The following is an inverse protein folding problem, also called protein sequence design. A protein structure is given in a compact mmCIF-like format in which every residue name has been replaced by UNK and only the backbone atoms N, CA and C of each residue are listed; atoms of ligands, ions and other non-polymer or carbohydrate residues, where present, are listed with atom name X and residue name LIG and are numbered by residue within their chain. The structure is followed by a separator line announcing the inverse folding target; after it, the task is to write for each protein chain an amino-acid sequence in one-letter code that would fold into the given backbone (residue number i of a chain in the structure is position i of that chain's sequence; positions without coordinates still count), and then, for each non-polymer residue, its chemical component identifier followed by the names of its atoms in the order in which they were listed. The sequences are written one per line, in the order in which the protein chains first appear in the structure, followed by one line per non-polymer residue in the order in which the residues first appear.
data_IF_966287433203
#
_entry.id   IF_966287433203
#
_cell.length_a   1.000
_cell.length_b   1.000
_cell.length_c   1.000
_cell.angle_alpha   90.00
_cell.angle_beta   90.00
_cell.angle_gamma   90.00
#
_symmetry.space_group_name_H-M   'P 1'
#
loop_
_entity.id
_entity.type
_entity.pdbx_description
1 polymer ?
#
# COMPACT_ATOMS: atom_id res chain seq x y z
N UNK A 1 58.74 26.23 51.15
CA UNK A 1 57.56 26.04 50.22
C UNK A 1 58.01 25.95 49.41
N UNK A 2 57.79 24.11 49.00
CA UNK A 2 58.46 23.84 47.09
C UNK A 2 57.77 24.25 46.08
N UNK A 3 58.23 24.90 45.25
CA UNK A 3 57.31 25.40 44.09
C UNK A 3 57.56 24.30 43.26
N UNK A 4 58.11 23.32 43.04
CA UNK A 4 58.21 22.15 42.35
C UNK A 4 57.04 21.43 42.81
N UNK A 5 56.09 20.76 44.53
CA UNK A 5 55.20 21.01 44.65
C UNK A 5 54.48 21.11 43.70
N UNK A 6 54.03 22.25 43.46
CA UNK A 6 52.91 23.21 42.89
C UNK A 6 52.70 22.97 41.42
N UNK A 7 53.74 22.61 40.98
CA UNK A 7 53.51 22.39 39.50
C UNK A 7 53.26 20.83 38.98
N UNK A 8 53.75 20.10 39.81
CA UNK A 8 53.36 18.50 39.75
C UNK A 8 52.00 18.54 40.02
N UNK A 9 51.22 18.80 40.93
CA UNK A 9 49.76 18.78 41.26
C UNK A 9 48.96 20.06 40.07
N UNK A 10 49.49 20.57 39.50
CA UNK A 10 48.54 21.44 38.32
C UNK A 10 48.38 19.97 37.35
N UNK A 11 49.59 19.77 37.11
CA UNK A 11 50.27 19.08 35.55
C UNK A 11 48.80 17.59 35.88
N UNK A 12 48.46 16.73 37.05
CA UNK A 12 47.56 15.57 37.42
C UNK A 12 46.56 16.32 37.02
N UNK A 13 45.73 17.42 37.47
CA UNK A 13 44.09 18.12 37.38
C UNK A 13 43.86 18.17 36.36
N UNK A 14 45.21 19.17 34.97
CA UNK A 14 44.86 19.04 33.53
C UNK A 14 44.38 17.85 32.90
N UNK A 15 45.37 16.67 33.12
CA UNK A 15 45.31 15.31 32.40
C UNK A 15 44.25 14.74 32.83
N UNK A 16 43.35 14.49 34.45
CA UNK A 16 41.99 14.04 34.34
C UNK A 16 41.09 14.83 33.74
N UNK A 17 41.33 16.05 33.40
CA UNK A 17 39.86 16.80 32.83
C UNK A 17 40.07 16.83 31.25
N UNK A 18 41.36 16.42 30.87
CA UNK A 18 41.04 15.96 29.51
C UNK A 18 41.00 14.39 29.04
N UNK A 19 41.04 13.84 30.25
CA UNK A 19 40.40 12.65 29.85
C UNK A 19 39.08 12.22 29.88
N UNK A 20 38.28 13.32 31.01
CA UNK A 20 36.89 12.97 31.43
C UNK A 20 36.09 13.82 29.82
N UNK A 21 36.81 14.69 29.66
CA UNK A 21 36.06 15.46 28.41
C UNK A 21 35.99 14.61 26.87
N UNK A 22 37.44 13.70 26.96
CA UNK A 22 37.42 12.52 25.68
C UNK A 22 36.58 11.55 26.02
N UNK A 23 36.10 11.27 27.27
CA UNK A 23 35.15 10.49 27.37
C UNK A 23 33.71 10.67 26.75
N UNK A 24 33.04 12.30 27.58
CA UNK A 24 32.12 12.96 27.04
C UNK A 24 32.02 12.74 25.84
N UNK A 25 32.72 12.92 24.88
CA UNK A 25 32.81 13.54 23.68
C UNK A 25 32.69 12.20 22.76
N UNK A 26 33.37 11.16 23.27
CA UNK A 26 33.02 10.06 22.82
C UNK A 26 31.67 9.06 22.87
N UNK A 27 30.96 9.18 24.07
CA UNK A 27 29.78 9.37 24.44
C UNK A 27 28.46 10.09 24.02
N UNK A 28 29.15 10.97 23.43
CA UNK A 28 27.81 12.18 22.55
C UNK A 28 28.08 11.49 21.21
N UNK A 29 28.96 11.54 20.75
CA UNK A 29 28.94 10.80 19.35
C UNK A 29 28.57 9.56 19.22
N UNK A 30 28.81 8.62 19.87
CA UNK A 30 27.86 7.65 19.93
C UNK A 30 26.39 7.79 20.32
N UNK A 31 25.92 8.61 20.99
CA UNK A 31 24.40 8.80 21.34
C UNK A 31 24.18 9.58 20.25
N UNK A 32 24.56 10.42 19.44
CA UNK A 32 24.23 10.90 18.03
C UNK A 32 24.42 10.16 16.77
N UNK A 33 24.82 9.28 16.87
CA UNK A 33 25.21 8.16 16.11
C UNK A 33 23.78 6.97 15.89
N UNK A 34 23.26 6.14 17.60
CA UNK A 34 22.30 6.09 17.42
C UNK A 34 20.64 6.31 17.22
N UNK A 35 21.00 7.65 17.51
CA UNK A 35 19.39 8.56 17.61
C UNK A 35 19.73 8.82 15.67
N UNK A 36 20.94 9.31 14.95
CA UNK A 36 20.70 8.96 13.46
C UNK A 36 20.11 7.84 12.80
N UNK A 37 20.87 6.78 12.82
CA UNK A 37 20.12 5.64 12.58
C UNK A 37 18.85 5.24 13.23
N UNK A 38 18.64 5.33 14.23
CA UNK A 38 17.06 5.23 14.72
C UNK A 38 15.97 6.17 13.51
N UNK A 39 16.16 7.74 13.08
CA UNK A 39 15.55 8.88 12.60
C UNK A 39 15.83 8.00 11.37
N UNK A 40 16.83 7.51 10.68
CA UNK A 40 16.83 6.68 8.63
C UNK A 40 15.38 6.10 9.23
N UNK A 41 15.53 5.25 10.34
CA UNK A 41 15.06 3.91 9.87
C UNK A 41 13.10 3.88 10.34
N UNK A 42 13.24 5.49 11.03
CA UNK A 42 11.73 5.76 11.22
C UNK A 42 11.36 6.99 9.98
N UNK A 43 12.55 7.30 9.25
CA UNK A 43 11.98 8.01 8.03
C UNK A 43 11.66 6.70 6.52
N UNK A 44 12.49 5.70 6.46
CA UNK A 44 12.10 4.93 5.82
C UNK A 44 10.87 4.06 6.25
N UNK A 45 10.63 3.74 7.25
CA UNK A 45 9.23 3.26 7.45
C UNK A 45 8.00 4.20 7.09
N UNK A 46 7.86 5.74 7.12
CA UNK A 46 7.26 6.51 6.62
C UNK A 46 7.07 6.66 5.02
N UNK A 47 8.45 6.63 4.95
CA UNK A 47 8.37 6.41 3.42
C UNK A 47 7.34 5.57 2.66
N UNK A 48 7.53 4.26 3.70
CA UNK A 48 6.79 3.32 2.70
C UNK A 48 5.48 3.11 3.38
N UNK A 49 4.97 3.69 4.82
CA UNK A 49 3.86 4.16 4.80
C UNK A 49 2.94 5.02 3.99
N UNK A 50 3.93 5.94 3.36
CA UNK A 50 3.25 6.84 2.32
C UNK A 50 2.86 6.31 1.24
N UNK A 51 3.65 5.85 1.37
CA UNK A 51 3.47 4.76 -0.72
C UNK A 51 2.20 3.57 -0.30
N UNK A 52 2.52 3.48 0.44
CA UNK A 52 1.08 2.48 0.81
C UNK A 52 0.00 3.39 1.12
N UNK A 53 -0.31 3.81 2.17
CA UNK A 53 -1.38 5.12 1.92
C UNK A 53 -1.83 5.78 0.64
N UNK A 54 -0.83 6.17 -0.33
CA UNK A 54 -1.51 6.81 -1.75
C UNK A 54 -1.56 5.73 -2.67
N UNK A 55 -1.06 4.30 -2.38
CA UNK A 55 -1.65 3.38 -2.86
C UNK A 55 -3.15 2.64 -3.12
N UNK A 56 -3.39 2.88 -1.46
CA UNK A 56 -4.52 2.83 -1.01
C UNK A 56 -5.62 4.15 -1.03
N UNK A 57 -5.39 4.81 -1.55
CA UNK A 57 -6.07 6.09 -1.53
C UNK A 57 -6.46 6.48 -3.41
N UNK A 58 -5.95 5.67 -3.79
CA UNK A 58 -5.74 5.61 -5.76
C UNK A 58 -6.92 5.37 -5.71
N UNK A 59 -8.21 5.55 -6.11
CA UNK A 59 -9.54 4.84 -6.25
C UNK A 59 -9.83 3.57 -7.53
N UNK A 60 -9.97 2.76 -7.39
CA UNK A 60 -10.13 1.47 -7.80
C UNK A 60 -10.52 1.91 -9.28
N UNK A 61 -10.07 2.16 -10.44
CA UNK A 61 -10.57 2.55 -11.82
C UNK A 61 -11.86 1.75 -12.08
N UNK A 62 -12.81 1.19 -11.81
CA UNK A 62 -13.90 0.40 -11.69
C UNK A 62 -15.50 0.65 -11.48
N UNK A 63 -15.93 1.12 -12.08
CA UNK A 63 -17.26 1.12 -11.94
C UNK A 63 -18.33 0.02 -12.65
N UNK A 64 -19.64 -0.45 -11.67
CA UNK A 64 -19.95 -0.95 -11.92
C UNK A 64 -21.76 -0.58 -12.41
N UNK A 65 -22.50 -1.12 -13.42
CA UNK A 65 -23.53 -0.68 -14.08
C UNK A 65 -24.24 -1.35 -14.21
N UNK A 66 -25.50 -1.70 -13.91
CA UNK A 66 -26.75 -2.20 -14.32
C UNK A 66 -27.25 -2.06 -15.71
N UNK A 67 -28.05 -2.73 -16.50
CA UNK A 67 -27.95 -2.64 -17.65
C UNK A 67 -29.26 -3.43 -18.15
N UNK A 68 -30.01 -3.73 -17.59
CA UNK A 68 -31.12 -4.38 -17.25
C UNK A 68 -31.00 -6.46 -17.38
N UNK A 69 -32.26 -6.76 -16.49
CA UNK A 69 -32.47 -7.96 -15.83
C UNK A 69 -30.89 -8.36 -15.42
N UNK A 70 -30.57 -9.32 -16.09
CA UNK A 70 -28.72 -10.01 -15.59
C UNK A 70 -27.76 -9.64 -15.73
N UNK A 71 -28.21 -8.78 -16.47
CA UNK A 71 -26.73 -7.91 -17.71
C UNK A 71 -26.24 -6.86 -16.53
N UNK A 72 -24.59 -6.81 -16.26
CA UNK A 72 -24.34 -5.88 -15.69
C UNK A 72 -22.93 -5.24 -16.69
N UNK A 73 -22.48 -4.15 -16.81
CA UNK A 73 -20.65 -4.06 -16.99
C UNK A 73 -20.02 -3.21 -16.16
N UNK A 74 -18.96 -3.94 -16.40
CA UNK A 74 -17.39 -3.35 -15.81
C UNK A 74 -17.05 -2.41 -16.47
N UNK A 75 -17.06 -1.04 -16.26
CA UNK A 75 -16.31 -0.01 -17.20
C UNK A 75 -14.85 0.39 -16.03
N UNK A 76 -13.91 0.54 -17.36
CA UNK A 76 -12.56 1.17 -16.47
C UNK A 76 -12.87 2.69 -16.75
N UNK A 77 -12.98 2.92 -15.95
CA UNK A 77 -13.23 4.64 -15.46
C UNK A 77 -11.97 5.50 -15.26
N UNK A 78 -10.34 4.85 -15.22
CA UNK A 78 -9.31 5.18 -15.01
C UNK A 78 -8.80 5.68 -16.37
N UNK A 79 -7.77 6.64 -16.59
CA UNK A 79 -7.37 7.30 -17.87
C UNK A 79 -6.59 6.18 -18.43
N UNK A 80 -5.95 5.16 -18.09
CA UNK A 80 -4.82 4.06 -18.86
C UNK A 80 -5.67 2.93 -19.12
N UNK A 81 -5.31 2.36 -19.77
CA UNK A 81 -5.88 0.27 -20.49
C UNK A 81 -5.33 -0.16 -18.97
N UNK A 82 -5.87 -1.46 -18.71
CA UNK A 82 -5.58 -1.98 -17.47
C UNK A 82 -5.35 -3.07 -18.14
N UNK A 83 -4.24 -3.98 -17.66
CA UNK A 83 -3.99 -5.58 -18.39
C UNK A 83 -4.24 -6.54 -17.27
N UNK A 84 -4.50 -7.80 -17.90
CA UNK A 84 -4.48 -9.23 -17.34
C UNK A 84 -6.17 -9.08 -16.18
N UNK A 85 -6.64 -8.33 -16.46
CA UNK A 85 -7.72 -8.07 -15.75
C UNK A 85 -8.95 -9.77 -15.56
N UNK A 86 -8.83 -9.99 -14.76
CA UNK A 86 -9.99 -10.97 -14.41
C UNK A 86 -11.40 -10.58 -13.48
N UNK A 87 -12.21 -11.48 -14.32
CA UNK A 87 -13.92 -10.90 -13.06
C UNK A 87 -13.74 -12.30 -12.57
N UNK A 88 -14.17 -11.88 -11.40
CA UNK A 88 -15.23 -12.92 -11.03
C UNK A 88 -15.84 -13.18 -9.86
N UNK A 89 -16.44 -13.95 -9.54
CA UNK A 89 -17.66 -14.05 -8.76
C UNK A 89 -16.78 -15.20 -7.23
N UNK A 90 -16.67 -14.14 -6.33
CA UNK A 90 -16.63 -14.79 -5.16
C UNK A 90 -17.44 -16.06 -4.21
N UNK A 91 -18.74 -15.77 -4.90
CA UNK A 91 -19.77 -16.89 -4.42
C UNK A 91 -20.46 -17.27 -5.78
N UNK A 92 -21.00 -18.32 -5.55
CA UNK A 92 -21.28 -19.32 -6.24
C UNK A 92 -22.50 -19.00 -6.99
N UNK A 93 -23.12 -18.25 -8.29
CA UNK A 93 -24.16 -17.62 -8.35
C UNK A 93 -24.38 -18.93 -9.45
N UNK A 94 -26.03 -19.05 -9.85
CA UNK A 94 -26.96 -19.94 -10.38
C UNK A 94 -25.99 -19.72 -11.74
N UNK A 95 -25.68 -18.32 -12.57
CA UNK A 95 -25.37 -18.15 -13.59
C UNK A 95 -24.60 -17.24 -13.23
N UNK A 96 -22.98 -17.24 -13.87
CA UNK A 96 -22.42 -16.45 -14.11
C UNK A 96 -20.80 -16.29 -15.17
N UNK A 97 -21.63 -15.51 -16.78
CA UNK A 97 -21.00 -15.52 -17.86
C UNK A 97 -20.18 -14.13 -17.97
N UNK A 98 -19.32 -14.25 -18.52
CA UNK A 98 -18.22 -12.69 -18.70
C UNK A 98 -18.09 -12.76 -20.23
N UNK A 99 -18.84 -11.63 -20.91
CA UNK A 99 -18.59 -11.54 -22.59
C UNK A 99 -16.84 -11.82 -22.66
N UNK A 100 -16.82 -12.83 -23.72
CA UNK A 100 -15.39 -12.71 -24.37
C UNK A 100 -14.69 -14.25 -23.25
N UNK A 101 -15.34 -14.70 -22.45
CA UNK A 101 -14.81 -15.72 -21.27
C UNK A 101 -14.16 -15.18 -19.89
N UNK A 102 -13.76 -16.08 -19.59
CA UNK A 102 -13.17 -15.60 -17.87
C UNK A 102 -11.53 -15.74 -17.76
N UNK A 103 -11.13 -15.48 -18.73
CA UNK A 103 -9.86 -15.38 -19.01
C UNK A 103 -9.37 -14.09 -18.92
N UNK A 104 -8.04 -13.83 -18.28
CA UNK A 104 -7.44 -12.47 -18.66
C UNK A 104 -7.75 -11.34 -19.81
N UNK A 105 -7.47 -10.56 -19.78
CA UNK A 105 -8.36 -9.25 -20.58
C UNK A 105 -7.58 -7.88 -20.29
N UNK A 106 -6.90 -7.35 -21.16
CA UNK A 106 -7.24 -6.06 -20.94
C UNK A 106 -7.72 -5.22 -21.60
N UNK A 107 -8.50 -3.96 -20.85
CA UNK A 107 -9.56 -3.13 -20.90
C UNK A 107 -9.36 -1.85 -20.96
N UNK A 108 -9.25 -1.39 -22.07
CA UNK A 108 -9.12 -0.10 -22.54
C UNK A 108 -9.78 1.09 -21.36
N UNK A 109 -9.29 2.21 -21.23
CA UNK A 109 -9.61 3.59 -20.62
C UNK A 109 -10.99 3.39 -21.06
N UNK A 110 -12.20 4.13 -20.34
CA UNK A 110 -13.52 4.70 -20.87
C UNK A 110 -14.26 3.23 -21.67
N UNK A 111 -14.02 1.95 -21.74
CA UNK A 111 -14.40 0.75 -21.87
C UNK A 111 -14.44 0.04 -21.14
N UNK A 112 -16.04 -0.81 -21.25
CA UNK A 112 -16.35 -1.64 -20.70
C UNK A 112 -16.64 -3.14 -20.89
N UNK A 113 -16.69 -4.20 -19.55
CA UNK A 113 -16.94 -5.60 -20.14
C UNK A 113 -18.28 -5.98 -19.97
N UNK A 114 -19.21 -6.61 -20.59
CA UNK A 114 -20.45 -7.35 -19.79
C UNK A 114 -20.33 -8.77 -19.44
N UNK A 115 -21.04 -8.51 -18.33
CA UNK A 115 -21.77 -9.92 -17.30
C UNK A 115 -22.70 -9.99 -17.61
N UNK A 116 -23.03 -11.49 -17.45
CA UNK A 116 -24.45 -11.66 -16.84
C UNK A 116 -24.25 -12.11 -15.23
N UNK A 117 -25.03 -11.56 -14.70
CA UNK A 117 -24.71 -12.17 -12.92
C UNK A 117 -26.85 -12.93 -12.35
N UNK A 118 -26.87 -14.29 -12.23
CA UNK A 118 -28.20 -14.84 -11.50
C UNK A 118 -27.77 -15.46 -10.92
N UNK A 119 -29.01 -15.19 -9.43
CA UNK A 119 -28.88 -15.84 -8.16
C UNK A 119 -30.42 -16.21 -8.53
N UNK A 120 -30.21 -17.14 -7.81
CA UNK A 120 -31.85 -18.02 -7.15
C UNK A 120 -32.14 -17.38 -6.07
N UNK A 121 -34.00 -17.02 -6.43
CA UNK A 121 -34.39 -16.39 -4.84
C UNK A 121 -34.47 -16.86 -4.08
N UNK A 122 -33.57 -17.93 -3.86
CA UNK A 122 -33.44 -18.75 -2.28
C UNK A 122 -32.35 -18.61 -1.99
N UNK A 123 -31.59 -17.55 -2.50
CA UNK A 123 -29.83 -17.72 -2.38
C UNK A 123 -29.82 -15.83 -2.02
N UNK A 124 -29.87 -15.70 -0.39
CA UNK A 124 -29.79 -14.71 0.32
C UNK A 124 -28.35 -14.45 0.30
N UNK A 125 -27.43 -14.29 -0.44
CA UNK A 125 -25.96 -13.98 -0.78
C UNK A 125 -25.67 -12.32 -1.57
N UNK A 126 -24.87 -12.12 -0.63
CA UNK A 126 -24.44 -10.38 -1.25
C UNK A 126 -23.60 -10.72 -2.73
N UNK A 127 -24.72 -9.95 -3.38
CA UNK A 127 -24.00 -9.72 -4.74
C UNK A 127 -22.73 -8.93 -5.08
N UNK A 128 -21.93 -9.99 -5.35
CA UNK A 128 -20.51 -9.54 -5.05
C UNK A 128 -19.69 -9.60 -5.99
N UNK A 129 -19.10 -8.99 -7.06
CA UNK A 129 -17.71 -9.32 -7.79
C UNK A 129 -16.72 -8.91 -7.36
N UNK A 130 -15.44 -9.58 -7.84
CA UNK A 130 -14.05 -9.12 -7.59
C UNK A 130 -13.62 -8.87 -8.94
N UNK A 131 -12.58 -8.29 -9.22
CA UNK A 131 -12.02 -7.92 -10.20
C UNK A 131 -10.25 -8.09 -9.63
N UNK A 132 -9.97 -8.47 -10.86
CA UNK A 132 -8.17 -8.52 -10.11
C UNK A 132 -7.37 -7.85 -11.48
N UNK A 133 -6.01 -7.44 -11.43
CA UNK A 133 -5.56 -6.91 -12.49
C UNK A 133 -3.99 -6.57 -11.83
N UNK A 134 -3.58 -6.59 -13.47
CA UNK A 134 -1.97 -6.39 -13.16
C UNK A 134 -1.76 -4.42 -13.48
N UNK A 135 -1.42 -3.97 -12.55
CA UNK A 135 -1.09 -2.71 -12.67
C UNK A 135 0.48 -2.10 -13.21
N UNK A 136 0.79 -1.02 -14.00
CA UNK A 136 1.70 -1.16 -14.38
C UNK A 136 3.20 -0.94 -14.12
N UNK A 137 3.43 -1.05 -12.99
CA UNK A 137 4.47 -1.36 -12.04
C UNK A 137 4.71 -3.23 -11.89
N UNK A 138 3.80 -3.71 -12.52
CA UNK A 138 3.93 -5.26 -12.15
C UNK A 138 3.05 -6.11 -11.40
N UNK A 139 2.63 -5.47 -10.19
CA UNK A 139 1.82 -5.51 -9.37
C UNK A 139 1.12 -6.22 -9.37
N UNK A 140 0.06 -7.04 -8.40
CA UNK A 140 -1.52 -7.44 -8.81
C UNK A 140 -2.26 -6.76 -7.63
N UNK A 141 -3.43 -6.05 -7.84
CA UNK A 141 -4.14 -5.55 -7.09
C UNK A 141 -5.86 -6.31 -7.40
N UNK A 142 -6.39 -5.99 -6.60
CA UNK A 142 -7.56 -6.58 -6.33
C UNK A 142 -8.71 -5.37 -5.82
N UNK A 143 -9.77 -5.47 -6.43
CA UNK A 143 -11.04 -4.94 -6.07
C UNK A 143 -12.11 -5.74 -5.89
N UNK A 144 -13.15 -5.51 -4.84
CA UNK A 144 -14.76 -6.21 -4.43
C UNK A 144 -15.61 -4.84 -4.23
N UNK A 145 -16.35 -5.61 -5.15
CA UNK A 145 -17.86 -4.43 -5.00
C UNK A 145 -19.58 -5.39 -4.66
N UNK A 146 -19.93 -4.71 -4.26
CA UNK A 146 -21.35 -5.35 -4.34
C UNK A 146 -22.46 -4.87 -5.84
N UNK A 147 -22.98 -5.54 -6.05
CA UNK A 147 -23.17 -5.11 -7.70
C UNK A 147 -24.60 -3.58 -7.56
N UNK A 148 -24.90 -3.26 -8.48
CA UNK A 148 -25.90 -2.53 -8.31
C UNK A 148 -27.19 -2.60 -7.84
N UNK A 149 -28.29 -1.96 -7.46
CA UNK A 149 -29.70 -2.57 -7.44
C UNK A 149 -30.37 -2.69 -8.99
N UNK A 150 -30.99 -4.21 -8.94
CA UNK A 150 -31.61 -3.70 -10.54
C UNK A 150 -33.30 -2.76 -10.53
N UNK A 151 -32.77 -1.82 -10.93
CA UNK A 151 -34.10 -0.52 -11.02
C UNK A 151 -35.21 -1.34 -12.08
N UNK A 152 -36.16 -1.91 -12.12
CA UNK A 152 -37.24 -1.78 -12.80
C UNK A 152 -37.88 -0.30 -13.02
#
# INVERSE_FOLDING_TARGET
MDFQGCLSLLGVIGGLVSAACAVVSVFQARKSKEEREAAEKVAQSLEVLADVAARQQQAPPWELRWTGGDRYLVVNTGADTVNDVIIECPLEPVRFIVEGGQGPRSIDSNTSVSFIYATSLQAPGSRSIRIRWTRLDGTSDTWQSSLPPKHD
#
